data_IF_299492343659
#
_entry.id   IF_299492343659
#
_cell.length_a   1.000
_cell.length_b   1.000
_cell.length_c   1.000
_cell.angle_alpha   90.00
_cell.angle_beta   90.00
_cell.angle_gamma   90.00
#
_symmetry.space_group_name_H-M   'P 1'
#
loop_
_entity.id
_entity.type
_entity.pdbx_description
1 polymer ?
#
# COMPACT_ATOMS: atom_id res chain seq x y z
N UNK A 1 17.11 -14.16 12.69
CA UNK A 1 15.83 -14.35 14.31
C UNK A 1 15.66 -15.60 13.16
N UNK A 2 15.88 -16.86 14.28
CA UNK A 2 15.00 -18.56 13.89
C UNK A 2 13.49 -18.19 14.31
N UNK A 3 12.68 -17.91 13.07
CA UNK A 3 11.52 -18.52 13.31
C UNK A 3 11.13 -19.55 13.32
N UNK A 4 10.73 -20.53 14.33
CA UNK A 4 10.02 -21.80 15.14
C UNK A 4 8.53 -21.76 14.37
N UNK A 5 8.10 -22.01 13.24
CA UNK A 5 7.11 -22.97 12.81
C UNK A 5 6.78 -23.94 13.73
N UNK A 6 4.84 -23.88 14.13
CA UNK A 6 4.18 -23.09 13.95
C UNK A 6 3.36 -21.67 14.33
N UNK A 7 3.68 -20.66 13.24
CA UNK A 7 3.00 -19.20 13.26
C UNK A 7 2.03 -19.54 13.59
N UNK A 8 1.80 -18.50 15.27
CA UNK A 8 0.28 -18.88 15.70
C UNK A 8 -0.79 -18.25 14.85
N UNK A 9 -2.31 -18.47 14.87
CA UNK A 9 -3.03 -17.90 14.34
C UNK A 9 -3.35 -16.54 14.85
N UNK A 10 -2.69 -15.99 16.13
CA UNK A 10 -2.78 -14.70 16.17
C UNK A 10 -1.62 -13.71 16.06
N UNK A 11 -0.55 -14.41 15.38
CA UNK A 11 0.81 -13.30 14.76
C UNK A 11 0.70 -12.40 13.76
N UNK A 12 -0.55 -12.42 13.19
CA UNK A 12 -0.44 -11.51 11.74
C UNK A 12 -1.52 -10.43 12.23
N UNK A 13 -2.26 -10.85 13.61
CA UNK A 13 -3.39 -9.74 13.77
C UNK A 13 -2.59 -8.29 14.12
N UNK A 14 -3.36 -6.77 13.40
CA UNK A 14 -2.74 -5.77 13.67
C UNK A 14 -1.40 -5.24 12.84
N UNK A 15 -1.50 -6.05 11.46
CA UNK A 15 -0.17 -5.83 10.78
C UNK A 15 -0.51 -5.25 9.48
N UNK A 16 0.25 -4.31 8.79
CA UNK A 16 0.70 -3.81 7.65
C UNK A 16 1.50 -4.56 6.91
N UNK A 17 1.48 -5.24 5.58
CA UNK A 17 2.26 -6.08 4.97
C UNK A 17 1.95 -5.94 3.46
N UNK A 18 2.57 -5.40 2.79
CA UNK A 18 2.67 -5.87 0.88
C UNK A 18 3.13 -7.40 0.32
N UNK A 19 2.26 -7.60 -0.13
CA UNK A 19 2.46 -8.98 -0.91
C UNK A 19 2.85 -8.22 -2.80
N UNK A 20 3.84 -9.42 -2.77
CA UNK A 20 3.91 -9.07 -4.39
C UNK A 20 3.23 -10.12 -4.83
N UNK A 21 2.62 -9.94 -5.83
CA UNK A 21 1.25 -11.28 -6.94
C UNK A 21 2.81 -11.93 -7.49
N UNK A 22 2.64 -13.04 -7.34
CA UNK A 22 3.11 -14.51 -8.27
C UNK A 22 2.48 -15.29 -9.23
N UNK A 23 2.90 -16.28 -9.66
CA UNK A 23 2.52 -16.89 -10.55
C UNK A 23 2.25 -17.91 -9.68
N UNK A 24 0.46 -18.97 -10.39
CA UNK A 24 0.21 -20.03 -8.94
C UNK A 24 1.19 -21.13 -9.19
N UNK A 25 1.98 -21.22 -10.04
CA UNK A 25 3.13 -23.02 -9.99
C UNK A 25 4.21 -22.25 -8.67
N UNK A 26 4.65 -21.37 -7.83
CA UNK A 26 5.08 -21.30 -6.97
C UNK A 26 4.30 -21.68 -5.96
N UNK A 27 3.04 -22.35 -6.02
CA UNK A 27 2.41 -23.30 -4.62
C UNK A 27 1.99 -24.74 -5.17
N UNK A 28 2.44 -25.26 -6.53
CA UNK A 28 1.87 -26.25 -7.29
C UNK A 28 1.94 -27.53 -5.92
N UNK A 29 3.47 -27.79 -5.68
CA UNK A 29 3.29 -28.46 -4.95
C UNK A 29 3.65 -28.52 -3.15
N UNK A 30 3.29 -27.45 -3.45
CA UNK A 30 3.22 -26.83 -1.81
C UNK A 30 1.86 -27.32 -1.24
N UNK A 31 1.66 -28.07 0.14
CA UNK A 31 0.48 -28.33 0.89
C UNK A 31 0.14 -26.96 1.46
N UNK A 32 -1.39 -26.66 1.26
CA UNK A 32 -2.08 -25.36 2.61
C UNK A 32 -1.55 -25.53 4.23
N UNK A 33 -0.97 -25.09 4.56
CA UNK A 33 -0.98 -24.68 5.98
C UNK A 33 -2.29 -24.42 7.07
N UNK A 34 -3.53 -23.63 6.40
CA UNK A 34 -4.17 -22.63 6.46
C UNK A 34 -5.41 -22.21 5.43
N UNK A 35 -6.68 -22.20 5.77
CA UNK A 35 -7.19 -21.75 5.27
C UNK A 35 -8.54 -21.17 6.05
N UNK A 36 -9.04 -19.82 5.92
CA UNK A 36 -9.72 -19.63 6.17
C UNK A 36 -11.11 -19.84 6.25
N UNK A 37 -12.29 -19.15 7.17
CA UNK A 37 -13.48 -19.34 6.33
C UNK A 37 -14.00 -18.30 5.83
N UNK A 38 -13.31 -17.48 5.32
CA UNK A 38 -13.23 -16.68 3.92
C UNK A 38 -12.94 -17.39 2.39
N UNK A 39 -12.23 -18.61 2.75
CA UNK A 39 -11.85 -19.24 1.80
C UNK A 39 -10.24 -18.76 1.23
N UNK A 40 -10.05 -17.54 2.11
CA UNK A 40 -8.35 -17.40 1.74
C UNK A 40 -7.21 -18.63 2.18
N UNK A 41 -6.71 -19.08 1.21
CA UNK A 41 -5.65 -19.90 1.28
C UNK A 41 -3.88 -19.30 1.44
N UNK A 42 -3.41 -19.93 2.83
CA UNK A 42 -2.42 -19.37 3.31
C UNK A 42 -1.07 -20.89 2.97
N UNK A 43 -0.14 -20.81 2.73
CA UNK A 43 1.23 -21.56 2.53
C UNK A 43 2.13 -20.69 3.36
N UNK A 44 3.08 -21.73 4.25
CA UNK A 44 3.96 -21.11 5.14
C UNK A 44 5.28 -21.96 4.81
N UNK A 45 6.26 -20.85 4.47
CA UNK A 45 7.72 -21.47 4.09
C UNK A 45 8.51 -20.65 5.41
N UNK A 46 9.87 -21.28 4.92
CA UNK A 46 10.79 -20.54 5.81
C UNK A 46 11.26 -18.73 6.15
N UNK A 47 11.15 -18.67 4.74
CA UNK A 47 11.33 -17.55 3.82
C UNK A 47 10.11 -16.26 4.36
N UNK A 48 8.60 -16.72 4.21
CA UNK A 48 7.57 -16.14 4.48
C UNK A 48 6.00 -16.84 4.01
N UNK A 49 5.23 -16.26 3.72
CA UNK A 49 4.34 -16.24 3.57
C UNK A 49 3.61 -16.58 2.02
N UNK A 50 2.93 -17.32 0.98
CA UNK A 50 2.01 -17.17 0.40
C UNK A 50 0.66 -17.00 0.94
N UNK A 51 0.00 -15.96 -0.30
CA UNK A 51 -1.25 -15.74 0.59
C UNK A 51 -2.25 -15.98 -0.85
N UNK A 52 -3.02 -17.35 -1.20
CA UNK A 52 -4.20 -17.31 -2.48
C UNK A 52 -5.49 -16.36 -2.03
N UNK A 53 -5.94 -15.56 -2.80
CA UNK A 53 -7.30 -14.72 -2.14
C UNK A 53 -7.59 -14.03 -3.48
N UNK A 54 -9.19 -13.58 -3.58
CA UNK A 54 -9.34 -12.83 -4.67
C UNK A 54 -10.37 -11.65 -3.42
N UNK A 55 -9.65 -11.24 -2.41
CA UNK A 55 -9.73 -10.01 -1.77
C UNK A 55 -8.41 -9.44 -0.65
N UNK A 56 -8.08 -7.93 -1.10
CA UNK A 56 -6.90 -7.50 -0.92
C UNK A 56 -6.77 -6.00 -0.03
N UNK A 57 -5.89 -6.01 0.51
CA UNK A 57 -6.88 -4.20 1.42
C UNK A 57 -6.69 -4.76 2.85
N UNK A 58 -8.02 -4.23 3.15
CA UNK A 58 -8.08 -4.48 4.76
C UNK A 58 -8.83 -6.01 5.01
N UNK A 59 -8.04 -6.59 6.26
CA UNK A 59 -8.31 -7.96 6.47
C UNK A 59 -8.64 -7.86 8.32
N UNK A 60 -9.91 -7.75 8.51
CA UNK A 60 -10.50 -7.81 9.91
C UNK A 60 -9.13 -6.38 10.10
N UNK A 61 -7.99 -6.43 11.09
CA UNK A 61 -8.14 -5.22 11.96
C UNK A 61 -6.11 -5.18 11.48
N UNK A 62 -6.17 -6.06 10.23
CA UNK A 62 -4.15 -5.91 9.69
C UNK A 62 -4.83 -5.31 8.04
N UNK A 63 -3.66 -4.84 7.53
CA UNK A 63 -3.84 -4.15 5.63
C UNK A 63 -2.81 -4.61 5.72
N UNK A 64 -3.57 -5.48 4.79
CA UNK A 64 -2.75 -6.62 3.43
C UNK A 64 -2.65 -5.91 2.27
N UNK A 65 -2.01 -5.05 1.39
CA UNK A 65 -2.07 -5.14 0.02
C UNK A 65 -1.34 -6.09 -0.75
N UNK A 66 -2.03 -5.74 -2.01
CA UNK A 66 -1.34 -6.50 -3.23
C UNK A 66 -0.98 -5.72 -4.23
N UNK A 67 0.53 -5.72 -4.32
CA UNK A 67 1.29 -5.10 -5.61
C UNK A 67 1.03 -6.48 -6.87
N UNK A 68 0.40 -5.90 -7.47
CA UNK A 68 -0.30 -6.39 -8.89
C UNK A 68 1.06 -6.47 -9.89
N UNK A 69 1.56 -8.10 -10.40
CA UNK A 69 1.99 -8.13 -11.87
C UNK A 69 1.69 -7.09 -12.50
N UNK A 70 2.58 -6.52 -13.67
CA UNK A 70 2.72 -5.51 -14.63
C UNK A 70 1.62 -6.33 -15.69
N UNK A 71 1.67 -7.71 -15.75
CA UNK A 71 1.02 -8.15 -16.82
C UNK A 71 -0.82 -8.59 -16.22
N UNK A 72 -1.49 -7.64 -16.09
CA UNK A 72 -2.62 -7.76 -15.87
C UNK A 72 -3.26 -9.29 -16.17
N UNK A 73 -3.69 -10.09 -15.47
CA UNK A 73 -4.24 -11.34 -15.29
C UNK A 73 -5.59 -11.43 -14.94
N UNK A 74 -6.73 -11.87 -16.10
CA UNK A 74 -8.38 -11.26 -15.49
C UNK A 74 -8.59 -12.28 -14.21
N UNK A 75 -8.15 -12.84 -13.57
CA UNK A 75 -8.75 -13.64 -12.03
C UNK A 75 -8.44 -12.96 -11.01
N UNK A 76 -9.44 -13.03 -10.71
CA UNK A 76 -9.99 -12.31 -9.48
C UNK A 76 -9.05 -13.03 -8.48
N UNK A 77 -8.89 -14.21 -8.52
CA UNK A 77 -7.81 -14.56 -7.42
C UNK A 77 -6.24 -14.62 -7.76
N UNK A 78 -5.67 -14.13 -6.98
CA UNK A 78 -4.68 -13.70 -7.00
C UNK A 78 -3.41 -14.09 -6.00
N UNK A 79 -2.41 -14.78 -6.28
CA UNK A 79 -1.42 -15.50 -5.45
C UNK A 79 -0.11 -14.05 -5.09
N UNK A 80 -0.39 -13.82 -3.39
CA UNK A 80 0.59 -13.22 -3.36
C UNK A 80 1.95 -13.81 -2.14
N UNK A 81 3.29 -13.15 -2.33
CA UNK A 81 4.02 -14.22 -1.75
C UNK A 81 4.73 -12.41 -0.49
N UNK A 82 4.93 -12.63 0.87
CA UNK A 82 5.69 -12.02 1.24
C UNK A 82 7.03 -12.26 2.10
N UNK A 83 7.91 -11.76 2.40
CA UNK A 83 8.78 -12.31 3.75
C UNK A 83 8.31 -12.03 4.81
N UNK A 84 8.76 -12.89 5.90
CA UNK A 84 8.24 -12.91 7.53
C UNK A 84 8.43 -11.33 8.27
N UNK A 85 9.43 -11.12 7.16
CA UNK A 85 10.47 -9.60 7.88
C UNK A 85 9.19 -8.27 6.97
N UNK A 86 8.13 -8.98 6.10
CA UNK A 86 7.40 -7.12 6.02
C UNK A 86 6.50 -7.23 5.85
N UNK A 87 6.25 -8.36 7.43
CA UNK A 87 4.97 -7.57 8.28
C UNK A 87 5.09 -7.15 9.78
N UNK A 88 4.76 -5.20 9.39
CA UNK A 88 4.91 -4.62 10.40
C UNK A 88 3.86 -4.40 11.49
N UNK A 89 4.42 -4.28 12.95
CA UNK A 89 3.27 -3.83 13.40
C UNK A 89 1.93 -2.97 13.07
N UNK A 90 0.91 -3.12 13.02
CA UNK A 90 0.24 -1.86 12.92
C UNK A 90 -0.76 -1.35 13.73
N UNK A 91 -1.54 -0.16 14.09
CA UNK A 91 -2.39 -0.02 14.99
C UNK A 91 -3.21 1.66 13.99
N UNK A 92 -4.04 1.99 15.01
CA UNK A 92 -5.10 3.22 13.86
C UNK A 92 -4.25 4.69 15.00
N UNK A 93 -3.60 4.77 16.01
CA UNK A 93 -3.15 6.02 16.56
C UNK A 93 -1.74 6.84 16.12
N UNK A 94 -0.82 5.54 15.61
CA UNK A 94 0.48 6.03 15.66
C UNK A 94 0.38 6.37 14.20
N UNK A 95 1.21 7.20 13.98
CA UNK A 95 1.63 7.88 12.45
C UNK A 95 2.73 7.27 12.35
N UNK A 96 2.26 6.00 11.50
CA UNK A 96 3.01 4.66 10.96
C UNK A 96 3.26 4.51 9.20
N UNK A 97 2.73 5.64 8.68
CA UNK A 97 2.48 5.94 7.30
C UNK A 97 2.80 7.10 6.36
N UNK A 98 3.60 6.91 5.15
CA UNK A 98 3.90 7.52 4.26
C UNK A 98 3.38 7.10 2.87
N UNK A 99 3.48 8.32 2.19
CA UNK A 99 2.95 8.01 1.06
C UNK A 99 3.59 8.50 -0.38
N UNK A 100 3.39 7.03 -1.42
CA UNK A 100 4.35 7.00 -2.43
C UNK A 100 3.20 7.58 -3.68
N UNK A 101 3.68 7.82 -4.66
CA UNK A 101 2.65 8.49 -5.94
C UNK A 101 3.70 7.89 -6.95
N UNK A 102 3.41 7.33 -8.19
CA UNK A 102 4.21 7.31 -9.43
C UNK A 102 2.83 8.15 -10.53
N UNK A 103 3.82 9.20 -10.98
CA UNK A 103 2.98 9.96 -12.05
C UNK A 103 3.00 9.08 -13.20
N UNK A 104 4.04 8.12 -13.68
CA UNK A 104 4.09 7.48 -14.83
C UNK A 104 2.77 6.88 -15.26
N UNK A 105 2.48 5.95 -13.93
CA UNK A 105 1.65 5.07 -13.93
C UNK A 105 -0.07 5.74 -13.28
N UNK A 106 0.11 7.02 -12.60
CA UNK A 106 -0.97 7.96 -11.71
C UNK A 106 -1.53 7.07 -10.43
N UNK A 107 -0.63 6.52 -10.35
CA UNK A 107 -1.13 5.50 -8.94
C UNK A 107 -0.89 6.14 -7.72
N UNK A 108 -1.07 5.98 -6.70
CA UNK A 108 -0.90 6.61 -5.22
C UNK A 108 -1.19 5.14 -4.43
N UNK A 109 -0.17 5.37 -3.60
CA UNK A 109 0.61 3.74 -2.48
C UNK A 109 0.23 4.63 -1.16
N UNK A 110 0.17 3.88 -0.11
CA UNK A 110 0.85 4.24 0.97
C UNK A 110 1.84 2.58 1.55
N UNK A 111 2.93 3.47 2.19
CA UNK A 111 4.01 2.22 2.95
C UNK A 111 4.10 2.39 4.12
N UNK A 112 4.47 1.77 4.97
CA UNK A 112 4.80 1.56 6.77
C UNK A 112 6.00 2.21 6.77
N UNK A 113 6.08 3.24 7.82
CA UNK A 113 7.49 3.79 8.20
C UNK A 113 8.68 3.03 8.39
N UNK A 114 8.82 1.57 8.63
CA UNK A 114 9.66 0.46 8.72
C UNK A 114 10.02 -0.22 6.83
N UNK A 115 9.65 0.23 6.18
CA UNK A 115 9.78 -0.21 4.86
C UNK A 115 11.16 0.27 4.32
N UNK A 116 12.32 -0.62 4.15
CA UNK A 116 13.66 -0.16 4.21
C UNK A 116 14.00 0.72 3.24
N UNK A 117 12.86 1.08 2.02
CA UNK A 117 13.06 2.36 1.35
C UNK A 117 12.70 3.75 1.65
N UNK A 118 12.28 3.64 3.19
CA UNK A 118 11.82 4.75 3.54
C UNK A 118 13.36 5.70 3.75
N UNK A 119 13.18 7.39 3.29
CA UNK A 119 14.45 8.32 3.62
C UNK A 119 14.10 8.78 4.76
N UNK A 120 12.84 9.06 5.29
CA UNK A 120 12.96 9.84 6.54
C UNK A 120 12.14 11.54 6.03
N UNK A 121 11.78 10.97 4.90
CA UNK A 121 11.60 12.57 3.78
C UNK A 121 10.16 12.53 3.76
N UNK A 122 9.35 11.79 3.71
CA UNK A 122 7.95 12.21 3.28
C UNK A 122 7.21 11.97 4.39
N UNK A 123 5.82 12.90 4.85
CA UNK A 123 5.55 12.60 6.26
C UNK A 123 5.07 11.46 6.55
N UNK A 124 4.60 11.23 7.42
CA UNK A 124 4.02 10.07 8.11
C UNK A 124 3.16 10.68 9.23
N UNK A 125 1.74 9.55 9.00
CA UNK A 125 0.70 10.06 9.14
C UNK A 125 -0.01 8.41 9.47
N UNK A 126 -1.13 8.85 10.36
CA UNK A 126 -1.65 7.63 11.27
C UNK A 126 -3.04 7.20 10.01
N UNK A 127 -3.66 6.42 9.87
CA UNK A 127 -4.66 5.31 9.08
C UNK A 127 -5.60 6.72 8.74
N UNK A 128 -6.16 7.27 9.34
CA UNK A 128 -7.12 8.03 8.91
C UNK A 128 -6.60 9.50 8.03
N UNK A 129 -5.63 10.21 8.31
CA UNK A 129 -5.13 11.33 7.51
C UNK A 129 -4.54 10.79 6.35
N UNK A 130 -3.48 9.63 6.21
CA UNK A 130 -3.06 8.33 5.01
C UNK A 130 -4.46 8.34 4.20
N UNK A 131 -5.34 7.78 4.21
CA UNK A 131 -6.95 7.47 3.63
C UNK A 131 -7.16 9.17 3.31
N UNK A 132 -7.59 10.07 3.73
CA UNK A 132 -7.28 11.51 3.49
C UNK A 132 -6.67 12.05 2.21
N UNK A 133 -5.54 11.89 2.52
CA UNK A 133 -4.65 12.44 1.41
C UNK A 133 -4.32 11.69 0.20
N UNK A 134 -4.02 10.20 0.26
CA UNK A 134 -4.47 9.48 -0.64
C UNK A 134 -6.00 9.58 -1.79
N UNK A 135 -6.86 10.11 -1.35
CA UNK A 135 -8.57 10.13 -1.69
C UNK A 135 -8.15 11.86 -2.94
N UNK A 136 -7.45 13.10 -1.62
CA UNK A 136 -7.07 13.95 -2.40
C UNK A 136 -5.88 13.85 -3.57
N UNK A 137 -4.75 12.83 -3.60
CA UNK A 137 -3.97 12.64 -4.69
C UNK A 137 -4.46 12.14 -5.94
N UNK A 138 -5.52 11.11 -5.56
CA UNK A 138 -6.14 10.45 -6.79
C UNK A 138 -6.86 11.38 -7.19
N UNK A 139 -7.96 12.35 -6.69
CA UNK A 139 -8.45 13.40 -7.89
C UNK A 139 -7.65 14.22 -7.93
N UNK A 140 -6.61 14.21 -8.16
CA UNK A 140 -5.56 15.51 -8.64
C UNK A 140 -5.03 14.68 -9.63
N UNK A 141 -4.98 13.31 -9.38
CA UNK A 141 -4.24 12.36 -10.86
C UNK A 141 -5.17 12.23 -12.00
N UNK A 142 -6.42 12.23 -11.06
CA UNK A 142 -7.82 11.69 -12.26
C UNK A 142 -8.54 13.08 -13.19
N UNK A 143 -8.03 13.99 -12.71
CA UNK A 143 -9.18 15.04 -13.10
C UNK A 143 -8.18 16.36 -13.21
N UNK A 144 -8.86 16.94 -13.81
CA UNK A 144 -7.82 18.44 -14.75
C UNK A 144 -8.87 19.60 -13.79
N UNK A 145 -9.98 19.45 -13.57
CA UNK A 145 -11.07 20.22 -13.92
C UNK A 145 -10.12 21.89 -12.37
N UNK A 146 -9.82 21.09 -11.57
CA UNK A 146 -9.30 22.02 -10.44
C UNK A 146 -7.72 22.82 -11.18
N UNK A 147 -7.19 22.60 -12.17
CA UNK A 147 -6.26 23.54 -12.80
C UNK A 147 -6.64 24.33 -13.33
N UNK A 148 -7.87 24.74 -13.75
CA UNK A 148 -8.39 25.59 -14.71
C UNK A 148 -8.21 26.97 -13.47
N UNK A 149 -8.09 27.16 -12.35
CA UNK A 149 -8.23 28.29 -11.16
C UNK A 149 -6.38 28.31 -11.38
N UNK A 150 -5.27 28.34 -12.37
CA UNK A 150 -4.03 28.63 -11.78
C UNK A 150 -3.27 28.51 -13.35
N UNK A 151 -2.35 29.70 -13.24
CA UNK A 151 -1.53 30.05 -14.20
C UNK A 151 -0.38 29.16 -14.14
N UNK A 152 -0.12 28.06 -15.46
CA UNK A 152 0.87 26.85 -15.48
C UNK A 152 0.88 27.08 -17.06
N UNK A 153 1.98 26.43 -17.07
CA UNK A 153 2.47 26.27 -19.00
C UNK A 153 2.48 24.57 -18.93
N UNK A 154 2.80 23.85 -17.96
CA UNK A 154 2.59 22.26 -18.33
C UNK A 154 1.77 22.01 -16.81
N UNK A 155 0.69 21.22 -17.06
CA UNK A 155 -0.42 21.05 -16.36
C UNK A 155 0.56 19.61 -15.08
N UNK A 156 1.22 18.60 -15.84
CA UNK A 156 2.21 18.15 -15.57
C UNK A 156 3.15 18.45 -14.07
N UNK A 157 3.82 19.43 -14.37
CA UNK A 157 4.50 19.90 -13.59
C UNK A 157 3.85 20.64 -12.36
N UNK A 158 2.69 21.21 -12.58
CA UNK A 158 1.63 21.68 -11.31
C UNK A 158 1.11 20.43 -10.78
N UNK A 159 0.86 19.80 -10.90
CA UNK A 159 0.56 18.92 -10.48
C UNK A 159 1.06 17.61 -9.73
N UNK A 160 2.34 17.45 -10.11
CA UNK A 160 3.39 16.91 -9.44
C UNK A 160 3.98 18.09 -7.79
N UNK A 161 3.95 19.02 -8.43
CA UNK A 161 4.18 20.04 -7.60
C UNK A 161 3.34 20.04 -6.55
N UNK A 162 1.87 19.85 -6.73
CA UNK A 162 1.05 20.29 -5.68
C UNK A 162 0.85 18.51 -4.58
N UNK A 163 1.08 17.20 -5.57
CA UNK A 163 1.39 16.00 -4.91
C UNK A 163 2.64 15.90 -3.99
N UNK A 164 3.38 16.37 -4.66
CA UNK A 164 4.53 16.25 -3.70
C UNK A 164 4.66 16.96 -2.07
N UNK A 165 4.09 18.32 -2.19
CA UNK A 165 3.89 19.08 -1.41
C UNK A 165 3.04 18.46 -0.30
N UNK A 166 1.70 17.89 -0.88
CA UNK A 166 1.12 16.89 -0.02
C UNK A 166 1.49 15.40 0.76
N UNK A 167 2.21 15.07 -0.01
CA UNK A 167 3.38 13.87 0.96
C UNK A 167 4.31 14.00 1.37
N UNK A 168 5.35 15.72 1.16
CA UNK A 168 6.37 15.97 1.95
C UNK A 168 5.86 16.95 2.95
N UNK A 169 4.37 17.65 3.02
CA UNK A 169 4.55 18.55 4.05
C UNK A 169 3.43 18.55 4.59
N UNK A 170 2.89 18.87 6.10
CA UNK A 170 1.72 19.35 6.85
C UNK A 170 0.52 19.95 6.31
N UNK A 171 1.26 20.50 5.29
CA UNK A 171 0.04 21.58 4.71
C UNK A 171 -1.15 21.37 4.28
N UNK A 172 -2.44 21.40 4.19
CA UNK A 172 -3.74 21.62 3.85
C UNK A 172 -3.84 21.26 1.93
N UNK A 173 -4.67 20.85 1.38
CA UNK A 173 -4.40 21.20 0.17
C UNK A 173 -5.08 22.64 -0.27
N UNK A 174 -5.99 23.37 0.82
CA UNK A 174 -6.17 24.49 0.17
C UNK A 174 -4.94 25.41 0.06
N UNK A 175 -4.54 25.46 1.16
CA UNK A 175 -3.22 26.38 1.55
C UNK A 175 -2.11 25.86 0.41
N UNK A 176 -1.75 24.53 0.25
CA UNK A 176 -0.30 24.68 -0.85
C UNK A 176 -1.34 25.17 -2.49
N UNK A 177 -2.54 25.22 -2.83
CA UNK A 177 -2.76 25.33 -3.75
C UNK A 177 -3.05 26.84 -4.22
N UNK A 178 -3.47 27.73 -2.39
CA UNK A 178 -3.47 28.97 -2.58
C UNK A 178 -1.42 29.69 -2.47
N UNK A 179 -0.71 28.86 -1.83
CA UNK A 179 0.60 29.39 -2.39
C UNK A 179 1.23 29.17 -3.73
N UNK A 180 0.33 28.07 -4.85
CA UNK A 180 0.66 28.57 -5.99
C UNK A 180 -0.36 29.40 -6.89
N UNK A 181 -1.15 30.18 -6.10
CA UNK A 181 -1.83 30.91 -7.33
C UNK A 181 -1.16 32.55 -7.44
#
# INVERSE_FOLDING_TARGET
MKITLPIKPNSFKNTFCVFKEVPLIEIENIKSNFISSSGSTYYYTELGMYRLSNHWGRLANSKWRLESLEIENQSKTKLGFALWEDFYPDNSKEELYYITTDFKTKTVNYQHKNNPLYDNKAVLRNSFETTKKIKQIRNLLNLTSWAKHFEYYDLEVLQEKIITDLMFTNKPLEEIKRDLR
#
